data_IF_297682393197
#
_entry.id   IF_297682393197
#
_cell.length_a   1.000
_cell.length_b   1.000
_cell.length_c   1.000
_cell.angle_alpha   90.00
_cell.angle_beta   90.00
_cell.angle_gamma   90.00
#
_symmetry.space_group_name_H-M   'P 1'
#
loop_
_entity.id
_entity.type
_entity.pdbx_description
1 polymer ?
#
# COMPACT_ATOMS: atom_id res chain seq x y z
N UNK A 1 -23.49 29.16 6.34
CA UNK A 1 -23.61 27.93 7.06
C UNK A 1 -23.71 26.81 6.03
N UNK A 2 -22.13 26.22 6.03
CA UNK A 2 -21.77 25.34 5.30
C UNK A 2 -21.61 24.20 5.56
N UNK A 3 -22.42 23.32 5.18
CA UNK A 3 -22.01 21.38 5.30
C UNK A 3 -20.93 21.44 5.20
N UNK A 4 -19.92 20.60 6.06
CA UNK A 4 -18.60 19.78 5.67
C UNK A 4 -18.89 18.60 5.71
N UNK A 5 -18.69 18.15 4.79
CA UNK A 5 -18.64 16.13 4.86
C UNK A 5 -17.69 15.91 6.48
N UNK A 6 -18.38 14.75 7.11
CA UNK A 6 -17.82 13.92 7.83
C UNK A 6 -16.45 13.12 7.21
N UNK A 7 -15.79 13.07 8.45
CA UNK A 7 -14.39 12.48 8.27
C UNK A 7 -14.14 11.05 7.97
N UNK A 8 -13.88 10.04 7.08
CA UNK A 8 -13.58 8.89 7.02
C UNK A 8 -12.54 8.75 7.75
N UNK A 9 -12.69 8.23 8.97
CA UNK A 9 -12.04 7.84 9.90
C UNK A 9 -11.85 5.99 9.62
N UNK A 10 -10.59 6.00 9.01
CA UNK A 10 -9.84 4.63 9.11
C UNK A 10 -9.28 4.42 10.50
N UNK A 11 -10.02 3.93 11.35
CA UNK A 11 -9.35 3.26 13.02
C UNK A 11 -9.97 1.79 12.27
N UNK A 12 -8.62 1.37 12.04
CA UNK A 12 -8.53 0.06 11.75
C UNK A 12 -7.08 -0.47 13.23
N UNK A 13 -8.01 -0.93 14.14
CA UNK A 13 -7.17 -1.21 15.29
C UNK A 13 -6.45 -2.00 15.33
N UNK A 14 -5.04 -2.18 15.27
CA UNK A 14 -4.15 -3.68 15.52
C UNK A 14 -4.48 -4.28 17.05
N UNK A 15 -4.61 -5.34 16.78
CA UNK A 15 -4.69 -6.23 18.14
C UNK A 15 -3.72 -7.16 18.70
N UNK A 16 -3.80 -6.90 19.62
CA UNK A 16 -2.93 -8.21 20.71
C UNK A 16 -4.00 -8.81 21.68
N UNK A 17 -3.64 -9.94 22.04
CA UNK A 17 -4.73 -10.54 22.87
C UNK A 17 -5.31 -10.46 24.30
N UNK A 18 -6.21 -10.24 24.02
CA UNK A 18 -7.58 -10.91 25.32
C UNK A 18 -8.41 -11.49 26.06
N UNK A 19 -7.94 -12.25 26.93
CA UNK A 19 -8.65 -13.23 27.29
C UNK A 19 -10.43 -13.40 27.43
N UNK A 20 -10.53 -14.40 26.78
CA UNK A 20 -12.43 -14.80 26.64
C UNK A 20 -13.03 -15.37 27.78
N UNK A 21 -14.32 -15.21 28.12
CA UNK A 21 -15.65 -15.52 28.89
C UNK A 21 -16.44 -15.52 27.89
N UNK A 22 -17.43 -17.26 28.45
CA UNK A 22 -18.65 -16.91 27.58
C UNK A 22 -19.71 -17.17 28.52
N UNK A 23 -20.66 -16.27 27.45
CA UNK A 23 -21.86 -16.55 27.57
C UNK A 23 -22.45 -16.25 26.38
N UNK A 24 -24.12 -16.47 26.40
CA UNK A 24 -24.36 -17.64 25.20
C UNK A 24 -24.86 -17.45 23.89
N UNK A 25 -24.87 -18.03 22.61
CA UNK A 25 -25.68 -17.83 21.61
C UNK A 25 -26.96 -17.88 21.34
N UNK A 26 -27.65 -17.09 20.57
CA UNK A 26 -28.50 -16.81 19.98
C UNK A 26 -28.85 -15.81 19.39
N UNK A 27 -28.25 -15.24 17.72
CA UNK A 27 -28.55 -14.51 16.65
C UNK A 27 -28.97 -15.04 15.42
N UNK A 28 -30.01 -14.77 15.05
CA UNK A 28 -31.15 -15.15 14.68
C UNK A 28 -30.76 -15.16 12.89
N UNK A 29 -30.95 -16.03 12.11
CA UNK A 29 -30.51 -16.37 10.75
C UNK A 29 -31.56 -14.96 9.60
N UNK A 30 -32.54 -14.85 10.13
CA UNK A 30 -33.34 -13.73 9.59
C UNK A 30 -32.94 -12.68 8.88
N UNK A 31 -32.23 -12.12 9.85
CA UNK A 31 -31.44 -10.57 9.60
C UNK A 31 -30.58 -10.43 8.92
N UNK A 32 -29.53 -11.34 8.45
CA UNK A 32 -28.86 -11.68 7.26
C UNK A 32 -29.23 -11.66 5.90
N UNK A 33 -30.24 -12.37 6.01
CA UNK A 33 -30.60 -12.71 4.43
C UNK A 33 -31.21 -11.66 4.01
N UNK A 34 -32.48 -10.77 4.90
CA UNK A 34 -32.67 -9.43 4.21
C UNK A 34 -31.82 -8.19 3.99
N UNK A 35 -30.66 -8.83 4.46
CA UNK A 35 -29.03 -7.57 4.80
C UNK A 35 -28.52 -8.14 3.15
N UNK A 36 -28.53 -9.25 2.73
CA UNK A 36 -28.09 -9.87 1.71
C UNK A 36 -28.69 -9.68 0.41
N UNK A 37 -30.28 -9.65 0.41
CA UNK A 37 -31.32 -9.78 -0.35
C UNK A 37 -30.81 -7.94 -1.09
N UNK A 38 -30.51 -7.20 0.29
CA UNK A 38 -30.65 -5.64 0.16
C UNK A 38 -29.16 -5.38 -1.00
N UNK A 39 -28.20 -5.79 -0.80
CA UNK A 39 -26.95 -6.08 -0.85
C UNK A 39 -27.07 -6.30 -2.79
N UNK A 40 -27.39 -7.73 -3.02
CA UNK A 40 -27.84 -7.75 -4.72
C UNK A 40 -28.74 -7.32 -5.57
N UNK A 41 -29.48 -6.03 -4.03
CA UNK A 41 -30.10 -5.34 -5.36
C UNK A 41 -29.69 -4.03 -5.64
N UNK A 42 -28.64 -3.89 -4.75
CA UNK A 42 -27.83 -2.59 -5.13
C UNK A 42 -27.00 -3.00 -6.55
N UNK A 43 -26.61 -4.20 -6.23
CA UNK A 43 -25.27 -4.64 -7.14
C UNK A 43 -26.21 -4.44 -8.53
N UNK A 44 -27.34 -5.15 -8.66
CA UNK A 44 -28.15 -5.16 -9.76
C UNK A 44 -28.45 -3.62 -10.36
N UNK A 45 -28.44 -2.88 -9.61
CA UNK A 45 -28.55 -1.12 -9.79
C UNK A 45 -27.30 -0.68 -10.27
N UNK A 46 -25.64 -1.39 -10.02
CA UNK A 46 -24.61 -0.21 -10.52
C UNK A 46 -24.98 -0.46 -12.09
N UNK A 47 -25.83 -1.71 -13.06
CA UNK A 47 -25.62 -1.51 -14.12
C UNK A 47 -26.77 -0.36 -14.80
N UNK A 48 -27.31 -0.17 -14.73
CA UNK A 48 -28.56 0.81 -14.86
C UNK A 48 -27.51 2.44 -14.12
N UNK A 49 -27.19 2.95 -15.65
CA UNK A 49 -26.28 4.82 -15.35
C UNK A 49 -27.62 5.53 -14.34
N UNK A 50 -28.64 5.90 -14.18
CA UNK A 50 -29.58 6.50 -13.52
C UNK A 50 -29.63 6.15 -12.30
N UNK A 51 -29.33 4.75 -11.53
CA UNK A 51 -29.39 4.10 -10.23
C UNK A 51 -27.95 3.89 -9.68
N UNK A 52 -26.88 3.96 -10.66
CA UNK A 52 -25.94 3.91 -10.46
C UNK A 52 -24.83 4.26 -9.11
N UNK A 53 -25.22 5.61 -9.64
CA UNK A 53 -24.62 6.63 -8.37
C UNK A 53 -24.70 6.43 -6.59
N UNK A 54 -25.95 5.91 -6.95
CA UNK A 54 -26.53 6.48 -5.50
C UNK A 54 -26.47 4.38 -5.20
N UNK A 55 -26.37 3.97 -5.88
CA UNK A 55 -25.71 2.14 -5.70
C UNK A 55 -24.36 2.02 -4.75
N UNK A 56 -23.56 2.60 -5.79
CA UNK A 56 -22.18 3.16 -5.29
C UNK A 56 -22.03 3.64 -3.98
N UNK A 57 -22.76 4.66 -3.56
CA UNK A 57 -22.77 5.34 -2.17
C UNK A 57 -22.92 4.33 -1.19
N UNK A 58 -24.24 3.73 -1.92
CA UNK A 58 -24.81 2.92 -0.75
C UNK A 58 -23.83 1.97 -0.26
N UNK A 59 -23.37 0.91 -1.18
CA UNK A 59 -22.74 -0.40 -1.32
C UNK A 59 -21.25 0.27 -1.07
N UNK A 60 -20.96 1.33 -1.08
CA UNK A 60 -19.21 2.04 -0.84
C UNK A 60 -19.13 1.87 1.40
N UNK A 61 -20.47 1.91 1.61
CA UNK A 61 -20.42 2.47 3.37
C UNK A 61 -20.86 1.16 3.74
N UNK A 62 -21.68 0.53 2.88
CA UNK A 62 -22.12 -1.17 3.68
C UNK A 62 -21.15 -2.18 3.69
N UNK A 63 -19.56 -2.06 2.76
CA UNK A 63 -19.08 -2.87 1.93
C UNK A 63 -18.08 -3.94 3.42
N UNK A 64 -18.27 -2.96 4.55
CA UNK A 64 -17.68 -3.73 6.04
C UNK A 64 -18.38 -4.89 6.12
N UNK A 65 -19.84 -4.67 5.98
CA UNK A 65 -21.32 -5.31 6.46
C UNK A 65 -21.34 -6.46 5.88
N UNK A 66 -21.01 -6.39 4.40
CA UNK A 66 -20.99 -8.01 3.65
C UNK A 66 -20.01 -8.59 3.26
N UNK A 67 -19.25 -9.31 4.17
CA UNK A 67 -18.42 -10.78 4.05
C UNK A 67 -18.36 -11.24 2.48
N UNK A 68 -19.58 -11.74 1.46
CA UNK A 68 -19.54 -11.88 0.67
C UNK A 68 -19.97 -10.93 -0.53
N UNK A 69 -19.50 -9.75 -0.57
CA UNK A 69 -19.56 -8.71 -1.16
C UNK A 69 -18.87 -8.53 -2.85
N UNK A 70 -17.82 -9.47 -2.62
CA UNK A 70 -16.33 -9.07 -3.25
C UNK A 70 -17.01 -10.47 -4.36
N UNK A 71 -17.26 -11.59 -4.19
CA UNK A 71 -17.60 -12.54 -4.99
C UNK A 71 -18.91 -11.91 -5.43
N UNK A 72 -19.78 -11.39 -4.87
CA UNK A 72 -21.43 -11.07 -5.36
C UNK A 72 -20.71 -10.01 -6.36
N UNK A 73 -19.76 -8.70 -6.17
CA UNK A 73 -19.66 -7.94 -7.15
C UNK A 73 -18.54 -8.65 -8.42
N UNK A 74 -18.20 -9.27 -8.36
CA UNK A 74 -17.05 -10.14 -9.39
C UNK A 74 -18.28 -10.91 -10.38
N UNK A 75 -19.24 -11.44 -9.97
CA UNK A 75 -19.61 -12.62 -10.29
C UNK A 75 -21.24 -11.81 -11.09
N UNK A 76 -21.74 -11.31 -10.85
CA UNK A 76 -23.19 -10.16 -10.85
C UNK A 76 -22.18 -9.64 -12.46
N UNK A 77 -23.58 -10.24 -13.41
CA UNK A 77 -23.13 -9.82 -14.68
C UNK A 77 -23.20 -8.07 -14.98
N UNK A 78 -21.90 -7.95 -15.76
CA UNK A 78 -21.53 -6.38 -15.90
C UNK A 78 -21.28 -5.57 -14.81
N UNK A 79 -21.27 -6.19 -13.65
CA UNK A 79 -21.02 -5.33 -12.20
C UNK A 79 -19.62 -4.75 -12.49
N UNK A 80 -18.69 -5.27 -12.43
CA UNK A 80 -17.03 -4.51 -12.93
C UNK A 80 -16.68 -4.15 -14.12
N UNK A 81 -17.57 -4.56 -15.16
CA UNK A 81 -17.70 -3.59 -16.35
C UNK A 81 -18.32 -2.06 -16.05
N UNK A 82 -18.96 -2.42 -15.41
CA UNK A 82 -19.80 -0.70 -14.91
C UNK A 82 -18.72 0.14 -13.66
N UNK A 83 -18.28 -0.95 -13.07
CA UNK A 83 -17.36 0.18 -11.68
C UNK A 83 -15.72 0.38 -12.82
N UNK A 84 -15.48 -0.03 -14.08
CA UNK A 84 -14.48 0.60 -14.83
C UNK A 84 -15.06 1.27 -15.63
N UNK A 85 -16.29 1.16 -16.05
CA UNK A 85 -17.24 2.57 -16.54
C UNK A 85 -16.54 3.86 -15.45
N UNK A 86 -16.76 3.37 -14.64
CA UNK A 86 -16.71 4.94 -13.55
C UNK A 86 -15.39 5.55 -13.65
N UNK A 87 -14.29 4.77 -13.48
CA UNK A 87 -12.72 5.10 -13.59
C UNK A 87 -12.81 5.74 -15.01
N UNK A 88 -12.99 4.71 -16.25
CA UNK A 88 -12.34 5.16 -17.72
C UNK A 88 -13.12 6.79 -17.73
N UNK A 89 -14.57 7.09 -17.53
CA UNK A 89 -15.28 8.23 -17.50
C UNK A 89 -14.93 9.60 -16.85
N UNK A 90 -13.28 9.35 -16.25
CA UNK A 90 -12.91 10.45 -15.47
C UNK A 90 -11.54 10.96 -15.96
N UNK A 91 -10.86 9.87 -16.71
CA UNK A 91 -9.70 10.06 -17.65
C UNK A 91 -10.00 11.45 -18.37
N UNK A 92 -10.70 12.14 -19.25
CA UNK A 92 -10.59 13.09 -19.59
C UNK A 92 -10.36 14.29 -19.00
N UNK A 93 -10.76 14.53 -17.24
CA UNK A 93 -10.92 15.40 -16.46
C UNK A 93 -9.64 15.24 -15.70
N UNK A 94 -8.39 14.26 -16.52
CA UNK A 94 -7.27 14.46 -15.25
C UNK A 94 -6.11 15.29 -15.99
N UNK A 95 -6.23 15.82 -17.68
CA UNK A 95 -5.33 15.98 -18.10
C UNK A 95 -6.01 17.27 -19.18
N UNK A 96 -6.51 18.57 -19.11
CA UNK A 96 -6.19 19.45 -18.15
C UNK A 96 -6.64 18.89 -17.01
N UNK A 97 -6.35 19.19 -15.64
CA UNK A 97 -6.81 18.96 -14.51
C UNK A 97 -7.84 19.73 -13.90
N UNK A 98 -9.08 18.90 -14.25
CA UNK A 98 -10.41 19.83 -14.57
C UNK A 98 -11.23 18.68 -13.16
N UNK A 99 -10.67 17.88 -12.77
CA UNK A 99 -11.75 16.95 -11.50
C UNK A 99 -12.38 17.47 -10.82
N UNK A 100 -13.91 17.62 -10.81
CA UNK A 100 -14.75 18.30 -9.72
C UNK A 100 -14.79 17.15 -8.30
N UNK A 101 -15.25 18.11 -7.28
CA UNK A 101 -15.71 17.08 -5.94
C UNK A 101 -16.69 15.82 -6.24
N UNK A 102 -17.60 16.45 -6.78
CA UNK A 102 -18.66 15.28 -6.66
C UNK A 102 -17.98 14.20 -8.04
N UNK A 103 -17.57 14.37 -8.83
CA UNK A 103 -16.78 13.08 -10.01
C UNK A 103 -15.73 12.56 -8.89
N UNK A 104 -15.02 13.27 -8.36
CA UNK A 104 -13.80 12.66 -7.30
C UNK A 104 -14.79 11.50 -6.18
N UNK A 105 -16.26 11.85 -5.77
CA UNK A 105 -16.58 11.45 -4.91
C UNK A 105 -17.27 10.35 -5.15
N UNK A 106 -17.63 10.26 -6.50
CA UNK A 106 -18.16 9.44 -6.97
C UNK A 106 -17.45 7.72 -7.70
N UNK A 107 -16.46 8.25 -8.20
CA UNK A 107 -15.39 7.86 -8.65
C UNK A 107 -14.64 7.18 -7.29
N UNK A 108 -14.37 7.65 -6.20
CA UNK A 108 -14.17 7.03 -5.37
C UNK A 108 -15.03 5.74 -4.55
N UNK A 109 -15.91 5.88 -4.52
CA UNK A 109 -16.94 5.17 -4.12
C UNK A 109 -16.93 3.50 -4.85
N UNK A 110 -16.73 4.09 -6.71
CA UNK A 110 -16.19 2.76 -7.52
C UNK A 110 -15.21 2.33 -6.77
N UNK A 111 -13.97 2.53 -6.69
CA UNK A 111 -12.79 2.23 -6.10
C UNK A 111 -12.52 1.61 -4.95
N UNK A 112 -13.63 2.43 -3.99
CA UNK A 112 -14.10 1.55 -2.98
C UNK A 112 -14.37 -0.35 -2.24
N UNK A 113 -15.09 -0.29 -3.72
CA UNK A 113 -15.67 -1.61 -4.50
C UNK A 113 -14.88 -2.51 -4.67
N UNK A 114 -13.90 -1.50 -5.84
CA UNK A 114 -12.42 -2.33 -6.06
C UNK A 114 -11.84 -2.66 -4.83
N UNK A 115 -11.19 -1.96 -4.10
CA UNK A 115 -11.17 -2.44 -2.75
C UNK A 115 -11.09 -3.47 -2.45
N UNK A 116 -12.68 -3.69 -2.35
CA UNK A 116 -13.37 -4.86 -1.89
C UNK A 116 -13.18 -6.24 -2.28
N UNK A 117 -12.96 -6.21 -3.57
CA UNK A 117 -12.59 -7.62 -4.84
C UNK A 117 -11.11 -7.36 -4.81
N UNK A 118 -10.37 -6.84 -4.49
CA UNK A 118 -8.94 -6.99 -4.09
C UNK A 118 -8.54 -7.24 -3.28
N UNK A 119 -9.02 -7.27 -2.36
CA UNK A 119 -8.97 -7.90 -0.45
C UNK A 119 -9.32 -8.80 -0.31
N UNK A 120 -10.51 -9.15 -1.01
CA UNK A 120 -11.20 -10.40 -0.72
C UNK A 120 -10.29 -11.85 -1.52
N UNK A 121 -10.12 -13.67 -0.68
CA UNK A 121 -8.97 -13.98 -1.48
C UNK A 121 -9.89 -14.44 -2.94
N UNK A 122 -11.05 -15.06 -2.58
CA UNK A 122 -11.62 -15.61 -3.97
C UNK A 122 -11.67 -14.76 -5.45
N UNK A 123 -11.63 -13.93 -5.23
CA UNK A 123 -11.26 -12.77 -6.43
C UNK A 123 -10.05 -11.93 -6.60
N UNK A 124 -9.38 -11.65 -5.33
CA UNK A 124 -7.85 -10.97 -5.65
C UNK A 124 -7.32 -11.77 -7.12
N UNK A 125 -7.29 -13.02 -7.08
CA UNK A 125 -6.18 -13.23 -8.69
C UNK A 125 -7.33 -12.82 -9.39
N UNK A 126 -8.73 -13.02 -9.57
CA UNK A 126 -9.22 -13.20 -10.74
C UNK A 126 -9.22 -11.01 -10.61
N UNK A 127 -8.95 -10.66 -9.90
CA UNK A 127 -8.91 -9.10 -10.18
C UNK A 127 -7.67 -8.83 -11.02
N UNK A 128 -6.23 -9.29 -10.22
CA UNK A 128 -5.23 -9.49 -10.94
C UNK A 128 -4.80 -9.82 -12.34
N UNK A 129 -5.43 -11.32 -12.38
CA UNK A 129 -5.55 -11.41 -13.74
C UNK A 129 -6.43 -10.92 -14.74
N UNK A 130 -7.47 -10.16 -14.46
CA UNK A 130 -7.99 -9.21 -15.19
C UNK A 130 -7.31 -7.69 -15.49
N UNK A 131 -6.17 -7.27 -15.00
CA UNK A 131 -5.19 -6.65 -15.00
C UNK A 131 -5.99 -5.34 -14.86
N UNK A 132 -6.90 -5.17 -14.08
CA UNK A 132 -7.56 -3.91 -13.60
C UNK A 132 -6.85 -3.08 -12.58
N UNK A 133 -5.76 -3.43 -11.91
CA UNK A 133 -5.10 -2.19 -11.48
C UNK A 133 -4.40 -1.46 -12.52
N UNK A 134 -3.88 -1.71 -13.46
CA UNK A 134 -3.57 -0.88 -14.78
C UNK A 134 -4.27 0.36 -15.12
N UNK A 135 -6.24 0.33 -14.46
CA UNK A 135 -7.30 1.69 -15.29
C UNK A 135 -6.93 2.36 -13.97
N UNK A 136 -5.73 2.24 -12.71
CA UNK A 136 -5.71 3.17 -11.74
C UNK A 136 -4.51 4.11 -11.50
N UNK A 137 -3.20 3.55 -12.80
CA UNK A 137 -2.39 3.93 -12.43
C UNK A 137 -2.41 5.62 -13.45
N UNK A 138 -3.20 6.10 -14.53
CA UNK A 138 -3.32 7.19 -14.55
C UNK A 138 -3.86 8.15 -13.82
N UNK A 139 -4.74 7.78 -12.34
CA UNK A 139 -5.06 8.69 -11.50
C UNK A 139 -3.95 8.34 -10.15
N UNK A 140 -2.87 7.79 -9.83
CA UNK A 140 -1.52 7.99 -9.23
C UNK A 140 -0.61 8.75 -9.96
N UNK A 141 -0.59 8.78 -11.62
CA UNK A 141 0.20 9.60 -12.54
C UNK A 141 -0.21 11.24 -12.51
N UNK A 142 -1.07 11.53 -11.68
CA UNK A 142 -1.44 12.93 -11.41
C UNK A 142 -0.86 13.59 -10.67
N UNK A 143 -0.65 15.06 -10.59
CA UNK A 143 1.02 16.19 -9.98
C UNK A 143 -0.50 17.37 -9.28
N UNK A 144 -1.81 17.21 -9.67
CA UNK A 144 -2.27 18.60 -9.24
C UNK A 144 -2.80 17.94 -7.35
N UNK A 145 -2.58 18.94 -6.38
CA UNK A 145 -2.70 19.19 -5.15
C UNK A 145 -4.05 19.48 -4.63
N UNK A 146 -5.16 19.78 -5.82
CA UNK A 146 -6.30 19.74 -4.95
C UNK A 146 -6.99 18.97 -4.46
N UNK A 147 -7.66 19.07 -2.93
CA UNK A 147 -8.57 17.93 -2.40
C UNK A 147 -9.17 16.82 -3.32
N UNK A 148 -9.92 17.12 -4.52
CA UNK A 148 -10.43 16.05 -5.60
C UNK A 148 -9.41 14.84 -5.80
N UNK A 149 -8.49 15.64 -6.44
CA UNK A 149 -6.75 14.78 -6.60
C UNK A 149 -6.19 14.16 -5.58
N UNK A 150 -6.14 14.67 -4.71
CA UNK A 150 -5.67 13.97 -3.80
C UNK A 150 -6.32 12.74 -3.51
N UNK A 151 -7.30 13.14 -2.93
CA UNK A 151 -8.77 11.75 -2.37
C UNK A 151 -8.69 10.71 -3.11
N UNK A 152 -8.48 11.00 -4.89
CA UNK A 152 -8.73 10.36 -6.54
C UNK A 152 -7.35 9.02 -5.88
N UNK A 153 -6.18 9.73 -5.78
CA UNK A 153 -5.17 9.11 -5.62
C UNK A 153 -4.83 8.16 -4.00
N UNK A 154 -4.81 8.98 -2.97
CA UNK A 154 -5.42 8.16 -1.89
C UNK A 154 -6.20 6.60 -1.77
N UNK A 155 -7.64 6.65 -2.72
CA UNK A 155 -7.90 5.85 -2.87
C UNK A 155 -7.84 4.68 -3.85
N UNK A 156 -7.13 5.23 -4.79
CA UNK A 156 -6.42 4.04 -5.57
C UNK A 156 -5.45 3.47 -4.59
N UNK A 157 -4.59 4.46 -4.36
CA UNK A 157 -3.40 3.44 -3.43
C UNK A 157 -4.04 2.66 -2.69
N UNK A 158 -5.13 3.05 -2.07
CA UNK A 158 -5.56 1.77 -0.95
C UNK A 158 -6.13 0.62 -1.79
N UNK A 159 -6.36 0.67 -3.42
CA UNK A 159 -6.94 -0.83 -3.98
C UNK A 159 -5.62 -1.34 -4.18
N UNK A 160 -4.52 -0.68 -4.49
CA UNK A 160 -2.93 -1.69 -4.46
C UNK A 160 -2.83 -2.22 -3.39
N UNK A 161 -2.67 -1.04 -2.06
CA UNK A 161 -2.43 -1.51 -0.58
C UNK A 161 -3.15 -2.81 -0.09
N UNK A 162 -4.42 -2.52 -0.57
CA UNK A 162 -5.47 -4.59 -0.20
C UNK A 162 -4.45 -5.24 -1.06
N UNK A 163 -4.09 -5.16 -2.44
CA UNK A 163 -3.39 -6.34 -3.37
C UNK A 163 -2.21 -6.70 -2.32
N UNK A 164 -1.48 -5.74 -1.67
CA UNK A 164 0.04 -6.78 -1.51
C UNK A 164 -0.02 -6.64 0.12
N UNK A 165 -1.09 -6.55 0.76
CA UNK A 165 -1.51 -6.94 1.61
C UNK A 165 -1.36 -8.40 2.52
N UNK A 166 -1.26 -9.13 1.70
CA UNK A 166 -1.70 -10.89 1.46
C UNK A 166 -0.10 -11.38 1.64
N UNK A 167 1.16 -10.63 1.14
CA UNK A 167 2.40 -11.42 1.37
C UNK A 167 2.06 -12.03 -0.08
N UNK A 168 1.45 -11.60 -1.09
CA UNK A 168 1.29 -12.68 -2.44
C UNK A 168 2.42 -12.39 -3.58
N UNK A 169 3.44 -13.26 -3.57
CA UNK A 169 5.06 -13.14 -4.32
C UNK A 169 4.31 -12.74 -5.97
N UNK A 170 3.13 -13.17 -6.43
CA UNK A 170 2.70 -13.48 -7.71
C UNK A 170 2.33 -11.94 -8.06
N UNK A 171 1.62 -11.52 -7.10
CA UNK A 171 0.70 -9.71 -6.64
C UNK A 171 1.94 -8.73 -7.37
N UNK A 172 3.38 -9.47 -6.39
CA UNK A 172 4.34 -8.77 -6.47
C UNK A 172 5.40 -8.45 -7.42
N UNK A 173 5.37 -9.47 -8.65
CA UNK A 173 5.70 -10.01 -9.76
C UNK A 173 5.17 -8.97 -10.56
N UNK A 174 3.68 -9.60 -10.19
CA UNK A 174 2.69 -8.48 -11.38
C UNK A 174 3.18 -6.93 -11.16
N UNK A 175 3.15 -6.33 -10.43
CA UNK A 175 3.31 -4.83 -9.89
C UNK A 175 4.56 -4.32 -10.47
N UNK A 176 5.96 -4.99 -10.04
CA UNK A 176 7.16 -4.84 -10.67
C UNK A 176 6.93 -5.16 -12.35
N UNK A 177 5.89 -5.93 -12.87
CA UNK A 177 6.29 -6.03 -14.54
C UNK A 177 6.14 -4.34 -14.85
N UNK A 178 4.78 -3.88 -13.88
CA UNK A 178 3.76 -3.06 -14.43
C UNK A 178 4.17 -1.49 -14.24
N UNK A 179 5.74 -1.62 -13.78
CA UNK A 179 6.17 -0.25 -13.32
C UNK A 179 5.32 0.61 -11.75
N UNK A 180 4.99 -0.36 -10.95
CA UNK A 180 4.47 0.11 -9.98
C UNK A 180 5.36 1.46 -9.13
N UNK A 181 6.86 0.99 -8.90
CA UNK A 181 7.54 1.49 -8.49
C UNK A 181 7.59 3.16 -8.00
N UNK A 182 7.84 3.49 -9.88
CA UNK A 182 7.50 4.69 -9.85
C UNK A 182 6.80 6.22 -9.72
N UNK A 183 5.32 5.17 -10.15
CA UNK A 183 4.13 5.79 -9.36
C UNK A 183 4.06 5.95 -7.85
N UNK A 184 4.42 5.24 -6.87
CA UNK A 184 4.57 5.10 -5.96
C UNK A 184 5.45 6.13 -4.96
N UNK A 185 6.91 5.91 -5.64
CA UNK A 185 7.85 7.24 -5.04
C UNK A 185 7.25 8.05 -5.48
N UNK A 186 6.88 8.86 -6.60
CA UNK A 186 6.42 10.29 -7.29
C UNK A 186 5.39 10.25 -5.82
N UNK A 187 4.49 9.32 -5.65
CA UNK A 187 3.66 10.16 -4.67
C UNK A 187 4.01 10.25 -2.95
N UNK A 188 4.89 9.29 -2.76
CA UNK A 188 6.03 9.36 -1.65
C UNK A 188 6.59 10.80 -1.33
N UNK A 189 6.81 11.62 -2.76
CA UNK A 189 7.67 12.54 -2.64
C UNK A 189 6.88 13.92 -2.60
N UNK A 190 5.49 13.91 -3.18
CA UNK A 190 4.93 14.79 -3.30
C UNK A 190 3.38 14.94 -2.73
N UNK A 191 2.86 13.64 -1.88
CA UNK A 191 1.63 13.82 -1.89
C UNK A 191 1.28 14.13 -0.40
N UNK A 192 -0.05 14.17 0.18
CA UNK A 192 -0.47 14.53 1.61
C UNK A 192 0.19 12.95 2.45
N UNK A 193 0.15 13.49 3.45
CA UNK A 193 0.91 12.78 4.79
C UNK A 193 0.36 11.14 4.72
N UNK A 194 -1.14 11.14 4.47
CA UNK A 194 -2.01 9.37 4.13
C UNK A 194 -1.37 9.08 2.96
N UNK A 195 -1.39 9.70 1.86
CA UNK A 195 -0.95 9.34 0.57
C UNK A 195 0.70 8.57 0.62
N UNK A 196 1.54 9.66 1.29
CA UNK A 196 3.14 9.26 1.70
C UNK A 196 3.17 7.96 2.36
N UNK A 197 2.35 7.63 3.51
CA UNK A 197 1.85 6.92 4.04
C UNK A 197 1.86 5.54 3.71
N UNK A 198 0.76 5.05 2.63
CA UNK A 198 0.09 3.92 1.77
C UNK A 198 0.57 3.89 0.94
N UNK A 199 1.49 4.75 0.50
CA UNK A 199 2.45 4.57 -1.38
C UNK A 199 3.67 3.91 -0.88
N UNK A 200 4.47 4.53 0.81
CA UNK A 200 5.28 4.16 1.51
C UNK A 200 5.19 2.38 2.21
N UNK A 201 4.28 2.09 2.79
CA UNK A 201 3.65 1.02 2.67
C UNK A 201 3.40 -0.08 2.05
N UNK A 202 3.37 0.42 0.42
CA UNK A 202 3.16 -0.14 -0.88
C UNK A 202 4.54 -0.54 -0.94
N UNK A 203 5.56 0.19 -0.98
CA UNK A 203 6.95 -0.37 -1.36
C UNK A 203 7.64 -0.52 -0.65
N UNK A 204 7.46 -0.95 1.13
CA UNK A 204 7.56 -1.85 2.01
C UNK A 204 7.28 -2.97 1.76
N UNK A 205 5.98 -3.52 1.38
CA UNK A 205 5.79 -4.48 1.21
C UNK A 205 6.14 -5.16 -0.07
N UNK A 206 6.31 -4.38 -0.95
CA UNK A 206 7.14 -4.90 -2.56
C UNK A 206 8.89 -5.69 -1.97
N UNK A 207 9.71 -4.11 -0.96
CA UNK A 207 10.43 -4.97 -0.57
C UNK A 207 11.07 -5.91 0.45
N UNK A 208 9.98 -6.27 1.31
CA UNK A 208 9.65 -7.44 2.18
C UNK A 208 10.12 -8.97 1.09
N UNK A 209 8.94 -8.81 0.25
CA UNK A 209 9.29 -10.04 -0.65
C UNK A 209 10.70 -9.91 -1.65
N UNK A 210 11.64 -11.22 -1.63
CA UNK A 210 13.18 -11.64 -2.14
C UNK A 210 12.66 -11.17 -3.45
N UNK A 211 11.95 -11.05 -4.45
CA UNK A 211 11.55 -11.05 -6.15
C UNK A 211 12.01 -9.22 -5.85
N UNK A 212 11.04 -8.77 -4.82
CA UNK A 212 10.76 -7.55 -5.04
C UNK A 212 12.02 -6.69 -4.62
N UNK A 213 12.62 -7.34 -3.64
CA UNK A 213 13.99 -6.73 -3.22
C UNK A 213 15.16 -6.84 -4.11
N UNK A 214 15.46 -7.77 -4.43
CA UNK A 214 16.29 -8.23 -5.97
C UNK A 214 15.97 -7.59 -7.02
N UNK A 215 15.07 -6.88 -7.44
CA UNK A 215 14.60 -6.13 -8.75
C UNK A 215 15.04 -4.97 -7.86
N UNK A 216 14.61 -4.28 -6.78
CA UNK A 216 15.18 -2.79 -6.30
C UNK A 216 16.61 -2.85 -6.38
N UNK A 217 17.19 -3.94 -5.88
CA UNK A 217 18.97 -3.76 -6.22
C UNK A 217 19.69 -4.46 -7.06
N UNK A 218 18.88 -4.88 -7.85
CA UNK A 218 19.25 -5.21 -10.05
C UNK A 218 20.32 -4.05 -9.70
N UNK A 219 20.24 -2.61 -9.83
CA UNK A 219 20.69 -1.77 -10.54
C UNK A 219 20.95 -0.20 -9.84
N UNK A 220 22.18 -0.29 -9.44
CA UNK A 220 22.25 1.06 -8.69
C UNK A 220 21.26 2.45 -8.68
N UNK A 221 20.45 2.48 -10.21
CA UNK A 221 19.47 3.50 -10.32
C UNK A 221 18.57 3.10 -9.49
N UNK A 222 18.20 2.14 -9.55
CA UNK A 222 16.63 1.71 -8.91
C UNK A 222 16.74 2.00 -7.56
N UNK A 223 17.73 1.09 -7.04
CA UNK A 223 18.21 1.86 -5.44
C UNK A 223 18.70 2.76 -4.85
N UNK A 224 18.87 4.27 -5.85
CA UNK A 224 19.50 5.47 -5.63
C UNK A 224 18.06 6.06 -5.70
N UNK A 225 17.15 5.50 -6.63
CA UNK A 225 15.63 6.29 -6.64
C UNK A 225 14.82 6.18 -5.51
N UNK A 226 14.65 4.82 -5.16
CA UNK A 226 14.73 4.11 -3.77
C UNK A 226 15.43 4.71 -2.55
N UNK A 227 16.17 5.05 -2.33
CA UNK A 227 17.11 5.82 -1.37
C UNK A 227 16.66 7.61 -1.30
N UNK A 228 16.72 7.59 -2.10
CA UNK A 228 16.67 9.37 -2.60
C UNK A 228 15.18 9.77 -1.85
N UNK A 229 14.46 9.17 -2.16
CA UNK A 229 12.84 9.63 -1.81
C UNK A 229 12.92 9.08 -0.47
N UNK A 230 13.17 7.95 -0.16
CA UNK A 230 12.91 7.95 1.62
C UNK A 230 14.16 8.48 2.16
N UNK A 231 15.21 8.94 1.58
CA UNK A 231 15.97 9.90 2.68
C UNK A 231 15.14 11.45 2.32
N UNK A 232 14.62 11.79 1.43
CA UNK A 232 14.09 13.16 1.45
C UNK A 232 12.33 13.07 2.56
N UNK A 233 12.51 11.89 2.77
CA UNK A 233 11.24 12.32 3.97
C UNK A 233 11.48 11.72 4.77
N UNK A 234 12.53 11.47 5.08
CA UNK A 234 13.26 11.36 6.55
C UNK A 234 13.87 13.04 7.01
N UNK A 235 14.57 13.73 6.37
CA UNK A 235 14.57 14.90 6.57
C UNK A 235 12.88 15.71 6.67
N UNK A 236 12.16 15.80 5.93
CA UNK A 236 10.74 16.12 5.96
C UNK A 236 10.09 15.88 7.38
N UNK A 237 10.34 14.81 7.79
CA UNK A 237 9.90 14.16 8.93
C UNK A 237 10.36 14.82 10.45
N UNK A 238 11.31 15.21 10.49
CA UNK A 238 12.22 16.26 11.63
C UNK A 238 11.43 17.07 12.22
N UNK A 239 10.73 17.91 10.93
CA UNK A 239 9.69 18.95 11.41
C UNK A 239 7.88 18.20 11.65
N UNK A 240 7.60 17.47 11.11
CA UNK A 240 6.17 16.65 10.62
C UNK A 240 5.69 15.52 11.55
N UNK A 241 6.74 14.97 12.48
CA UNK A 241 6.26 13.96 13.75
C UNK A 241 5.49 12.86 13.24
N UNK A 242 5.70 12.44 12.31
CA UNK A 242 4.51 11.06 11.77
C UNK A 242 5.27 9.75 12.03
N UNK A 243 4.79 9.38 13.37
CA UNK A 243 5.42 8.24 13.53
C UNK A 243 5.12 6.92 12.52
N UNK A 244 3.80 6.97 12.12
CA UNK A 244 3.33 5.57 11.25
C UNK A 244 4.17 5.78 9.82
N UNK A 245 4.70 7.03 9.35
CA UNK A 245 5.44 6.85 8.16
C UNK A 245 6.68 6.46 8.09
N UNK A 246 6.96 7.08 9.42
CA UNK A 246 8.75 6.51 10.11
C UNK A 246 9.16 5.20 9.94
N UNK A 247 7.68 4.48 10.69
CA UNK A 247 7.91 3.34 10.84
C UNK A 247 8.05 2.59 9.82
N UNK A 248 7.19 2.75 8.41
CA UNK A 248 7.52 2.15 7.58
C UNK A 248 8.58 2.90 6.65
N UNK A 249 9.22 3.71 6.66
CA UNK A 249 10.85 4.44 6.19
C UNK A 249 11.95 3.42 6.85
N UNK A 250 12.03 3.21 8.12
CA UNK A 250 12.87 2.48 8.72
C UNK A 250 12.58 1.13 8.41
N UNK A 251 11.59 0.67 7.85
CA UNK A 251 11.23 -0.79 7.70
C UNK A 251 11.55 -1.32 6.28
N UNK A 252 11.97 -0.34 5.17
CA UNK A 252 12.38 0.11 4.29
C UNK A 252 13.79 -0.37 4.45
N UNK A 253 14.69 0.73 4.93
CA UNK A 253 15.91 0.79 5.12
C UNK A 253 16.21 -0.38 5.50
N UNK A 254 15.65 -1.16 6.47
CA UNK A 254 15.96 -2.21 7.40
C UNK A 254 15.92 -3.43 6.20
N UNK A 255 15.36 -3.31 5.29
CA UNK A 255 15.29 -4.55 4.40
C UNK A 255 16.17 -4.26 3.43
N UNK A 256 16.35 -2.97 3.12
CA UNK A 256 17.45 -2.72 2.08
C UNK A 256 19.15 -3.19 2.60
N UNK A 257 18.95 -3.30 4.21
CA UNK A 257 20.13 -4.03 4.48
C UNK A 257 20.60 -5.28 4.21
N UNK A 258 19.55 -5.84 3.96
CA UNK A 258 19.76 -7.77 3.71
C UNK A 258 20.50 -7.71 2.43
N UNK A 259 20.45 -7.00 1.46
CA UNK A 259 21.21 -7.14 0.01
C UNK A 259 22.08 -6.63 0.54
N UNK A 260 23.71 -7.36 0.29
CA UNK A 260 25.00 -6.78 0.42
C UNK A 260 25.21 -5.69 -0.16
N UNK A 261 25.34 -5.30 -1.49
CA UNK A 261 25.82 -4.09 -2.01
C UNK A 261 24.27 -2.87 -1.86
N UNK A 262 23.38 -3.04 -1.71
CA UNK A 262 22.72 -2.24 -1.04
C UNK A 262 23.25 -1.77 0.68
N UNK A 263 23.05 -2.58 1.35
CA UNK A 263 24.23 -2.30 3.04
C UNK A 263 25.34 -1.63 3.05
N UNK A 264 26.29 -2.15 1.66
CA UNK A 264 27.64 -1.52 1.93
C UNK A 264 26.95 0.16 0.82
N UNK A 265 26.12 0.88 -0.31
CA UNK A 265 25.65 1.79 -0.68
C UNK A 265 25.21 2.61 1.07
N UNK A 266 23.93 2.23 1.70
CA UNK A 266 23.36 2.78 2.93
C UNK A 266 24.51 3.08 3.85
N UNK A 267 25.86 2.54 3.44
CA UNK A 267 26.89 2.99 4.82
C UNK A 267 27.10 4.71 4.19
N UNK A 268 27.45 5.10 3.22
CA UNK A 268 27.46 6.40 3.17
C UNK A 268 26.58 7.23 2.61
N UNK A 269 25.14 6.92 2.59
CA UNK A 269 23.38 7.37 2.13
C UNK A 269 22.38 7.21 3.53
N UNK A 270 22.84 6.86 4.29
CA UNK A 270 22.04 6.47 5.20
C UNK A 270 21.99 7.87 5.88
N UNK A 271 20.82 8.45 5.88
CA UNK A 271 20.40 9.84 6.56
C UNK A 271 20.53 9.86 8.01
N UNK A 272 21.70 11.03 8.63
CA UNK A 272 21.99 11.37 9.53
C UNK A 272 21.13 11.23 10.65
N UNK A 273 20.30 11.71 10.61
CA UNK A 273 18.69 12.16 11.27
C UNK A 273 18.26 10.61 11.96
N UNK A 274 18.46 9.31 11.32
CA UNK A 274 18.47 7.97 11.91
C UNK A 274 19.33 7.36 12.75
N UNK A 275 20.61 8.27 12.66
CA UNK A 275 21.66 8.13 13.69
C UNK A 275 21.68 8.84 14.83
N UNK A 276 21.54 10.18 14.75
CA UNK A 276 21.98 11.01 15.97
C UNK A 276 21.10 11.50 16.72
N UNK A 277 19.39 10.31 16.91
CA UNK A 277 18.77 10.67 17.98
C UNK A 277 17.47 11.61 17.65
N UNK A 278 17.30 11.78 16.41
CA UNK A 278 16.31 12.93 16.21
C UNK A 278 14.85 12.44 16.67
N UNK A 279 14.82 11.37 16.09
CA UNK A 279 13.47 10.39 16.53
C UNK A 279 13.19 9.59 17.73
N UNK A 280 14.26 9.78 18.74
CA UNK A 280 14.39 9.10 19.92
C UNK A 280 12.88 9.29 21.00
N UNK A 281 12.37 10.74 20.36
CA UNK A 281 10.91 10.73 21.29
C UNK A 281 10.11 10.30 20.20
N UNK A 282 10.12 10.61 19.00
CA UNK A 282 8.80 9.45 17.93
C UNK A 282 8.74 7.84 18.42
N UNK A 283 10.05 7.68 18.64
CA UNK A 283 10.21 5.91 18.57
C UNK A 283 10.16 5.55 20.22
N UNK A 284 9.58 6.63 21.45
CA UNK A 284 9.54 6.34 22.86
C UNK A 284 8.46 4.89 23.10
N UNK A 285 7.76 5.23 22.10
CA UNK A 285 6.28 4.07 22.43
C UNK A 285 6.36 2.83 21.68
N UNK A 286 7.10 2.98 20.63
CA UNK A 286 6.82 2.15 19.59
C UNK A 286 8.40 1.25 19.48
N UNK A 287 8.78 0.34 20.60
CA UNK A 287 10.04 -0.11 20.43
C UNK A 287 9.46 -1.38 19.63
N UNK A 288 8.99 -1.96 18.50
CA UNK A 288 9.14 -2.60 17.69
C UNK A 288 10.07 -1.65 16.50
N UNK A 289 9.80 -0.46 16.27
CA UNK A 289 10.77 0.17 15.27
C UNK A 289 11.48 0.73 15.47
N UNK A 290 11.60 0.92 16.91
CA UNK A 290 12.90 1.31 17.40
C UNK A 290 14.12 -0.21 17.08
N UNK A 291 13.86 -0.96 17.51
CA UNK A 291 14.41 -2.17 17.62
C UNK A 291 14.93 -2.35 15.99
N UNK A 292 14.04 -2.21 14.94
CA UNK A 292 14.11 -2.12 13.57
C UNK A 292 15.44 -1.48 13.69
N UNK A 293 15.42 -0.16 13.89
CA UNK A 293 16.52 0.96 13.66
C UNK A 293 17.71 0.37 14.43
N UNK A 294 18.05 0.19 15.41
CA UNK A 294 18.98 -0.30 16.12
C UNK A 294 19.70 -1.67 15.35
N UNK A 295 19.00 -2.70 14.58
CA UNK A 295 19.51 -3.81 13.72
C UNK A 295 19.60 -2.76 12.55
N UNK A 296 18.70 -1.81 11.72
CA UNK A 296 19.43 -1.51 10.83
C UNK A 296 20.89 -0.96 10.92
N UNK A 297 21.42 0.14 12.21
CA UNK A 297 22.53 0.46 12.31
C UNK A 297 23.49 0.11 12.51
N UNK A 298 23.14 -1.28 13.20
CA UNK A 298 23.97 -2.90 13.43
C UNK A 298 24.60 -3.21 12.02
N UNK A 299 23.61 -3.67 11.03
CA UNK A 299 23.61 -4.37 9.91
C UNK A 299 24.69 -3.05 8.60
N UNK A 300 24.30 -1.97 9.27
CA UNK A 300 25.26 -0.60 8.33
C UNK A 300 26.75 -0.95 8.85
N UNK A 301 26.56 -0.27 10.68
CA UNK A 301 27.81 -0.29 10.72
C UNK A 301 28.93 -1.52 11.58
N UNK A 302 28.36 -2.45 10.58
CA UNK A 302 29.61 -4.35 11.28
C UNK A 302 30.28 -4.19 9.61
N UNK A 303 31.54 -3.56 9.85
CA UNK A 303 32.25 -4.27 8.73
C UNK A 303 32.32 -5.79 8.68
N UNK A 304 31.57 -6.03 7.63
CA UNK A 304 31.27 -7.78 6.97
C UNK A 304 32.40 -7.65 6.54
N UNK A 305 33.52 -7.98 6.56
CA UNK A 305 34.92 -8.50 5.82
C UNK A 305 34.36 -9.65 4.99
N UNK A 306 34.52 -9.49 3.86
CA UNK A 306 34.42 -10.60 2.92
C UNK A 306 34.54 -11.52 3.44
N UNK A 307 33.81 -12.84 3.54
CA UNK A 307 34.62 -14.09 3.58
C UNK A 307 35.17 -14.55 2.44
N UNK A 308 36.64 -14.55 2.62
CA UNK A 308 37.59 -15.41 1.76
C UNK A 308 37.19 -16.79 2.07
N UNK A 309 36.86 -17.13 1.12
CA UNK A 309 36.27 -18.61 0.92
C UNK A 309 38.45 -19.34 1.71
N UNK A 310 37.82 -19.70 2.83
CA UNK A 310 39.01 -21.18 3.34
C UNK A 310 38.45 -22.04 3.05
N UNK A 311 39.84 -22.46 1.64
CA UNK A 311 38.88 -23.47 1.20
C UNK A 311 40.61 -23.91 0.24
N UNK A 312 41.33 -24.78 0.74
CA UNK A 312 42.32 -25.50 0.14
C UNK A 312 43.34 -25.17 -0.44
N UNK A 313 44.56 -26.18 -0.31
CA UNK A 313 45.82 -26.69 -0.88
C UNK A 313 46.94 -25.66 -0.57
N UNK A 314 48.16 -25.81 -0.31
CA UNK A 314 48.27 -27.19 -0.06
C UNK A 314 50.17 -27.16 0.76
N UNK A 315 49.99 -28.69 1.44
CA UNK A 315 51.36 -28.77 2.30
C UNK A 315 52.24 -30.10 1.01
N UNK A 316 53.29 -29.03 0.66
CA UNK A 316 54.49 -29.81 0.20
C UNK A 316 55.67 -28.95 -0.41
N UNK A 317 56.81 -28.64 0.61
CA UNK A 317 58.08 -28.27 -0.26
C UNK A 317 59.02 -28.27 0.89
N UNK A 318 59.76 -29.70 1.14
CA UNK A 318 60.83 -30.25 1.80
C UNK A 318 61.50 -30.90 0.73
N UNK A 319 62.34 -30.60 0.10
CA UNK A 319 63.63 -31.04 -0.87
C UNK A 319 64.31 -30.61 -1.70
N UNK A 320 65.68 -29.99 -1.05
CA UNK A 320 66.51 -29.65 -1.44
C UNK A 320 67.59 -28.90 -0.81
#
# INVERSE_FOLDING_TARGET
MTNLPQSLSMNAAFGGPSASVPSPAGGTPASKDRKMASAEHLVLELSNPDLRENALLELSKKRELFQDLAPLLWNSFGTIAALLQEIVSIYPVLSPPALSPVQSNRVCNALALLQCVASHPDTRMLFLNAHIPLYLYPFLNTTSKSRPFEYLRLTSLGVIGALVKVDDTEVISFLLSTEIIPLCLRTMEMGSELSKTVATFIVQKILLDDVGLDYICTTAERFFAVGRVLGNMVTSLADQHSNRLLKHIIRCYLRLSDNPRACDALRSCLPDMLRDGTFNSCLRDDLTTRRWLQQLLNNVGVNRVPALHAGGGFDHMLVN
#
